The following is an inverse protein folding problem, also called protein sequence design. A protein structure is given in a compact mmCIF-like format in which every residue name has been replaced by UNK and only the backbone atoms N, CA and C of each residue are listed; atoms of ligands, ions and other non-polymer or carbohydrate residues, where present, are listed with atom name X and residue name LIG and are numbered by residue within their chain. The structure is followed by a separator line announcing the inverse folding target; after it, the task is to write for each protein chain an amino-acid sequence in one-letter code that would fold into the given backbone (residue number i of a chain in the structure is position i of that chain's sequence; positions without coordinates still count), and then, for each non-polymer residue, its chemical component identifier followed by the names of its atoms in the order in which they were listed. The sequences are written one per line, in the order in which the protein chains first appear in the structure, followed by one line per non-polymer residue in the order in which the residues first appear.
data_IF_725047314803
#
_entry.id   IF_725047314803
#
_cell.length_a   1.000
_cell.length_b   1.000
_cell.length_c   1.000
_cell.angle_alpha   90.00
_cell.angle_beta   90.00
_cell.angle_gamma   90.00
#
_symmetry.space_group_name_H-M   'P 1'
#
loop_
_entity.id
_entity.type
_entity.pdbx_description
1 polymer ?
#
# COMPACT_ATOMS: atom_id res chain seq x y z
N UNK A 1 1.34 8.09 -0.34
CA UNK A 1 3.03 8.11 -0.49
C UNK A 1 3.32 7.07 -1.91
N UNK A 2 3.82 7.80 -2.67
CA UNK A 2 4.60 6.25 -3.65
C UNK A 2 6.35 6.91 -4.09
N UNK A 3 6.56 6.15 -4.76
CA UNK A 3 8.70 6.00 -4.88
C UNK A 3 8.02 7.39 -6.22
N UNK A 4 9.63 7.48 -6.84
CA UNK A 4 9.80 7.83 -7.96
C UNK A 4 9.15 7.56 -9.10
N UNK A 5 9.10 6.15 -8.98
CA UNK A 5 9.14 5.31 -10.60
C UNK A 5 8.53 6.00 -11.60
N UNK A 6 8.24 5.84 -13.02
CA UNK A 6 7.68 6.22 -13.84
C UNK A 6 5.95 6.62 -14.01
N UNK A 7 5.58 5.57 -13.61
CA UNK A 7 4.57 5.15 -13.02
C UNK A 7 3.82 6.03 -12.14
N UNK A 8 4.54 7.30 -11.40
CA UNK A 8 3.70 8.35 -10.19
C UNK A 8 4.29 9.23 -10.64
N UNK A 9 5.28 9.41 -11.41
CA UNK A 9 5.86 10.78 -11.51
C UNK A 9 6.78 10.55 -12.82
N UNK A 10 7.00 12.10 -14.00
CA UNK A 10 7.52 11.95 -14.54
C UNK A 10 9.24 12.48 -13.99
N UNK A 11 9.72 11.38 -13.16
CA UNK A 11 10.86 11.48 -13.47
C UNK A 11 11.71 12.71 -12.71
N UNK A 12 12.73 12.38 -11.99
CA UNK A 12 13.82 12.97 -11.50
C UNK A 12 14.74 13.99 -12.87
N UNK A 13 14.32 13.45 -13.90
CA UNK A 13 14.72 14.56 -14.99
C UNK A 13 14.04 15.90 -15.86
N UNK A 14 12.40 16.14 -14.45
CA UNK A 14 11.88 17.12 -14.91
C UNK A 14 12.24 18.47 -14.72
N UNK A 15 13.26 18.37 -13.82
CA UNK A 15 14.09 19.58 -13.20
C UNK A 15 14.51 20.06 -13.91
N UNK A 16 14.42 20.02 -15.56
CA UNK A 16 14.71 21.31 -16.29
C UNK A 16 13.51 21.62 -17.16
N UNK A 17 13.66 22.89 -16.06
CA UNK A 17 12.61 24.30 -16.93
C UNK A 17 11.21 24.30 -17.75
N UNK A 18 10.84 22.83 -18.39
CA UNK A 18 9.70 22.75 -19.19
C UNK A 18 8.58 22.40 -17.80
N UNK A 19 7.74 23.38 -18.34
CA UNK A 19 5.88 23.39 -17.51
C UNK A 19 5.78 22.18 -18.24
N UNK A 20 6.54 20.61 -17.49
CA UNK A 20 5.36 19.46 -17.79
C UNK A 20 4.12 19.77 -17.21
N UNK A 21 3.14 18.66 -18.52
CA UNK A 21 1.75 18.51 -17.86
C UNK A 21 1.76 17.42 -16.50
N UNK A 22 1.15 17.67 -15.30
CA UNK A 22 1.13 17.01 -14.41
C UNK A 22 1.31 15.64 -14.51
N UNK A 23 1.84 14.61 -14.00
CA UNK A 23 1.88 13.54 -14.24
C UNK A 23 0.13 12.73 -13.91
N UNK A 24 0.01 11.55 -14.82
CA UNK A 24 -1.70 11.54 -15.22
C UNK A 24 -1.75 10.88 -13.65
N UNK A 25 -1.29 10.28 -12.93
CA UNK A 25 -1.47 10.08 -10.91
C UNK A 25 -1.71 10.82 -10.61
N UNK A 26 -0.65 12.04 -10.89
CA UNK A 26 -1.08 13.28 -9.77
C UNK A 26 -2.62 14.03 -10.65
N UNK A 27 -3.06 13.92 -11.67
CA UNK A 27 -4.01 14.91 -11.76
C UNK A 27 -5.52 13.84 -11.24
N UNK A 28 -5.18 12.24 -11.48
CA UNK A 28 -6.30 11.74 -10.98
C UNK A 28 -6.22 11.37 -9.37
N UNK A 29 -5.13 11.42 -8.69
CA UNK A 29 -5.26 11.68 -6.64
C UNK A 29 -6.00 13.30 -6.80
N UNK A 30 -5.44 14.22 -7.70
CA UNK A 30 -6.41 15.32 -7.36
C UNK A 30 -7.89 15.45 -7.80
N UNK A 31 -8.37 14.93 -9.06
CA UNK A 31 -9.72 14.37 -8.74
C UNK A 31 -10.59 13.66 -7.64
N UNK A 32 -9.57 13.01 -7.28
CA UNK A 32 -10.32 12.44 -5.73
C UNK A 32 -9.97 12.86 -4.31
N UNK A 33 -9.55 13.92 -4.72
CA UNK A 33 -9.06 14.54 -3.48
C UNK A 33 -8.23 14.19 -2.30
N UNK A 34 -6.94 13.19 -2.97
CA UNK A 34 -6.09 12.49 -2.70
C UNK A 34 -4.47 13.10 -3.05
N UNK A 35 -4.24 13.49 -1.60
CA UNK A 35 -2.85 14.30 -1.38
C UNK A 35 -1.59 13.25 -2.20
N UNK A 36 -1.41 13.77 -3.41
CA UNK A 36 0.21 12.47 -3.33
C UNK A 36 1.48 13.05 -2.87
N UNK A 37 2.24 11.89 -2.48
CA UNK A 37 3.20 12.51 -1.74
C UNK A 37 4.52 11.44 -2.35
N UNK A 38 5.61 12.13 -2.69
CA UNK A 38 6.37 11.36 -3.43
C UNK A 38 7.34 11.41 -2.36
N UNK A 39 7.94 9.61 -1.86
CA UNK A 39 9.40 9.52 -1.33
C UNK A 39 10.32 10.21 -1.55
N UNK A 40 11.14 10.81 -0.50
CA UNK A 40 12.45 11.63 -0.85
C UNK A 40 13.07 10.59 -1.88
N UNK A 41 14.34 11.15 -2.58
CA UNK A 41 15.01 10.18 -3.56
C UNK A 41 15.96 9.95 -3.02
N UNK A 42 16.88 8.92 -3.12
CA UNK A 42 17.54 7.75 -2.34
C UNK A 42 16.97 7.88 -1.11
N UNK A 43 15.61 7.47 -0.38
CA UNK A 43 15.56 7.40 0.86
C UNK A 43 14.94 6.22 0.97
N UNK A 44 15.51 4.55 0.84
CA UNK A 44 14.31 3.48 0.92
C UNK A 44 13.77 3.50 1.96
N UNK A 45 14.16 3.93 3.28
CA UNK A 45 13.08 3.79 4.57
C UNK A 45 11.75 3.84 4.26
N UNK A 46 11.32 4.80 3.40
CA UNK A 46 9.62 5.46 3.53
C UNK A 46 8.68 4.47 2.79
N UNK A 47 9.64 3.44 1.71
CA UNK A 47 8.51 2.26 1.19
C UNK A 47 9.13 1.20 1.98
N UNK A 48 9.58 0.98 3.18
CA UNK A 48 10.40 -0.36 3.43
C UNK A 48 9.04 -1.17 4.12
N UNK A 49 7.68 -0.90 4.59
CA UNK A 49 6.56 -1.83 4.93
C UNK A 49 5.99 -2.23 3.27
N UNK A 50 5.39 -1.36 2.35
CA UNK A 50 4.94 -2.10 1.03
C UNK A 50 6.16 -2.87 0.60
N UNK A 51 7.92 -2.66 0.84
CA UNK A 51 8.73 -3.62 -0.01
C UNK A 51 8.65 -4.94 0.64
N UNK A 52 8.59 -5.00 1.74
CA UNK A 52 8.32 -6.30 2.55
C UNK A 52 6.89 -6.94 2.78
N UNK A 53 6.11 -6.50 2.41
CA UNK A 53 4.50 -6.97 2.07
C UNK A 53 5.16 -7.57 1.08
N UNK A 54 5.23 -7.17 -0.05
CA UNK A 54 5.34 -7.78 -1.13
C UNK A 54 6.64 -8.62 -1.36
N UNK A 55 7.67 -8.31 -0.68
CA UNK A 55 8.56 -9.54 -0.33
C UNK A 55 7.50 -10.43 -0.09
N UNK A 56 7.41 -11.00 0.73
CA UNK A 56 6.33 -11.80 1.40
C UNK A 56 5.69 -12.34 0.42
N UNK A 57 4.78 -11.93 -0.55
CA UNK A 57 4.00 -12.31 -1.58
C UNK A 57 4.79 -13.09 -2.52
N UNK A 58 5.95 -12.23 -2.51
CA UNK A 58 6.95 -12.31 -3.56
C UNK A 58 7.35 -14.46 -3.46
N UNK A 59 7.89 -14.62 -2.24
CA UNK A 59 8.05 -16.14 -1.59
C UNK A 59 6.47 -17.04 -1.43
N UNK A 60 5.46 -16.44 -1.25
CA UNK A 60 4.41 -17.10 -1.44
C UNK A 60 4.34 -17.52 -2.92
N UNK A 61 4.56 -16.84 -3.61
CA UNK A 61 4.22 -16.92 -5.50
C UNK A 61 5.40 -18.43 -5.35
N UNK A 62 6.45 -17.98 -5.00
CA UNK A 62 7.85 -18.70 -5.17
C UNK A 62 7.47 -20.31 -4.76
N UNK A 63 6.73 -20.34 -3.55
CA UNK A 63 6.90 -21.62 -2.48
C UNK A 63 5.60 -22.48 -2.99
N UNK A 64 4.33 -21.86 -3.87
CA UNK A 64 3.23 -22.41 -4.33
C UNK A 64 3.13 -22.48 -5.67
N UNK A 65 2.30 -23.77 -5.88
CA UNK A 65 2.31 -24.28 -7.49
C UNK A 65 0.78 -24.08 -7.47
N UNK A 66 -0.08 -23.04 -8.33
CA UNK A 66 -1.09 -22.59 -8.32
C UNK A 66 -1.73 -23.38 -9.71
N UNK A 67 -2.63 -23.87 -9.37
CA UNK A 67 -3.74 -24.94 -10.70
C UNK A 67 -4.60 -23.93 -11.47
N UNK A 68 -4.47 -22.71 -10.80
CA UNK A 68 -5.42 -21.76 -12.15
C UNK A 68 -5.17 -20.35 -11.33
N UNK A 69 -5.96 -19.53 -11.96
CA UNK A 69 -5.84 -17.80 -11.37
C UNK A 69 -7.07 -17.38 -10.59
N UNK A 70 -7.67 -18.58 -9.90
CA UNK A 70 -8.39 -18.44 -9.20
C UNK A 70 -7.79 -19.15 -7.97
N UNK A 71 -7.05 -20.38 -8.11
CA UNK A 71 -6.60 -20.24 -6.74
C UNK A 71 -5.48 -19.10 -6.54
N UNK A 72 -4.82 -18.94 -7.11
CA UNK A 72 -3.87 -18.01 -7.04
C UNK A 72 -4.77 -16.85 -6.32
N UNK A 73 -5.75 -16.39 -6.78
CA UNK A 73 -6.74 -14.92 -6.21
C UNK A 73 -6.97 -15.43 -4.89
N UNK A 74 -7.73 -16.52 -4.39
CA UNK A 74 -8.12 -17.07 -3.22
C UNK A 74 -7.07 -17.01 -2.25
N UNK A 75 -5.54 -18.02 -2.68
CA UNK A 75 -4.56 -17.93 -1.79
C UNK A 75 -4.17 -16.67 -1.28
N UNK A 76 -4.03 -15.39 -2.54
CA UNK A 76 -3.50 -14.09 -1.68
C UNK A 76 -4.16 -13.58 -1.11
N UNK A 77 -5.61 -13.78 -1.18
CA UNK A 77 -7.12 -12.72 -0.56
C UNK A 77 -6.66 -13.71 1.05
N UNK A 78 -6.81 -14.78 0.76
CA UNK A 78 -6.44 -15.96 2.33
C UNK A 78 -5.26 -15.23 2.91
N UNK A 79 -3.99 -14.91 2.20
CA UNK A 79 -2.93 -14.19 2.68
C UNK A 79 -3.05 -13.08 3.23
N UNK A 80 -3.72 -12.37 2.53
CA UNK A 80 -3.94 -10.53 3.38
C UNK A 80 -4.70 -10.95 4.09
N UNK A 81 -5.63 -11.42 4.60
CA UNK A 81 -6.83 -11.78 5.61
C UNK A 81 -5.62 -12.17 6.74
N UNK A 82 -4.80 -13.00 6.82
CA UNK A 82 -4.27 -13.61 7.40
C UNK A 82 -2.65 -12.34 8.19
N UNK A 83 -2.53 -11.67 7.06
CA UNK A 83 -1.45 -10.86 7.47
C UNK A 83 -2.08 -9.75 8.14
N UNK A 84 -3.26 -9.35 8.14
CA UNK A 84 -4.16 -7.96 8.45
C UNK A 84 -4.53 -8.65 9.88
N UNK A 85 -5.03 -9.70 10.48
CA UNK A 85 -5.84 -10.12 11.22
C UNK A 85 -5.37 -11.05 12.19
N UNK A 86 -3.96 -11.55 11.85
CA UNK A 86 -3.23 -12.67 12.49
C UNK A 86 -1.62 -12.49 12.80
N UNK A 87 -1.34 -11.66 12.13
CA UNK A 87 0.53 -11.66 11.60
C UNK A 87 0.46 -10.57 12.34
N UNK A 88 1.61 -10.77 13.66
CA UNK A 88 1.88 -9.26 14.40
C UNK A 88 2.84 -8.76 13.53
N UNK A 89 3.09 -7.52 13.58
CA UNK A 89 4.09 -6.82 13.05
C UNK A 89 4.85 -6.01 14.45
N UNK A 90 6.45 -6.47 13.98
CA UNK A 90 7.28 -6.22 14.74
C UNK A 90 7.36 -4.52 14.85
N UNK A 91 7.23 -3.80 13.89
CA UNK A 91 6.68 -2.03 13.56
C UNK A 91 5.66 -1.12 14.31
N UNK A 92 4.50 -2.40 14.26
CA UNK A 92 3.30 -2.36 15.46
C UNK A 92 3.60 -2.87 16.43
N UNK A 93 4.64 -2.41 17.55
CA UNK A 93 5.10 -3.04 18.41
C UNK A 93 4.04 -4.46 18.64
N UNK A 94 4.68 -5.29 17.89
CA UNK A 94 3.31 -6.54 18.21
C UNK A 94 2.31 -7.07 17.85
N UNK A 95 1.18 -5.49 17.49
CA UNK A 95 0.12 -5.84 16.93
C UNK A 95 0.05 -6.25 15.49
N UNK A 96 -0.93 -6.48 15.68
CA UNK A 96 -1.63 -6.76 13.95
C UNK A 96 -1.95 -5.85 13.21
N UNK A 97 -1.81 -5.07 11.74
CA UNK A 97 -2.60 -4.28 11.95
C UNK A 97 -3.81 -3.95 11.57
N UNK A 98 -4.36 -4.42 11.65
CA UNK A 98 -6.09 -4.33 12.56
C UNK A 98 -6.69 -4.37 13.33
N UNK A 99 -5.47 -4.07 14.55
CA UNK A 99 -5.58 -4.02 16.12
C UNK A 99 -5.23 -2.55 15.98
N UNK A 100 -4.10 -2.10 15.09
CA UNK A 100 -3.70 -0.68 15.22
C UNK A 100 -5.25 -0.36 14.43
N UNK A 101 -5.29 -0.84 13.38
CA UNK A 101 -6.40 0.24 12.37
C UNK A 101 -7.19 0.72 13.46
N UNK A 102 -7.89 -0.28 14.29
CA UNK A 102 -9.28 0.08 15.16
C UNK A 102 -8.81 0.53 16.46
N UNK A 103 -7.59 0.53 16.75
CA UNK A 103 -7.25 2.17 17.74
C UNK A 103 -7.58 3.10 17.59
N UNK A 104 -6.59 3.28 16.05
CA UNK A 104 -6.29 4.79 15.21
C UNK A 104 -7.88 4.81 15.06
N UNK A 105 -8.84 4.25 14.70
CA UNK A 105 -10.32 4.89 14.43
C UNK A 105 -11.03 4.94 15.46
N UNK A 106 -11.06 4.60 16.62
CA UNK A 106 -11.15 5.17 18.01
C UNK A 106 -10.28 6.06 18.77
N UNK A 107 -9.59 6.36 18.18
CA UNK A 107 -8.47 7.95 18.38
C UNK A 107 -8.86 8.86 17.71
N UNK A 108 -8.97 8.32 16.89
CA UNK A 108 -9.12 9.70 15.56
C UNK A 108 -10.32 9.45 14.59
N UNK A 109 -11.31 8.81 14.86
CA UNK A 109 -11.96 8.77 13.98
C UNK A 109 -12.46 9.62 12.45
N UNK A 110 -11.62 10.62 12.82
CA UNK A 110 -12.15 11.77 11.72
C UNK A 110 -11.14 11.56 10.40
N UNK A 111 -10.30 10.58 10.87
CA UNK A 111 -9.17 10.24 9.63
C UNK A 111 -9.74 8.94 8.85
N UNK A 112 -10.85 8.58 9.13
CA UNK A 112 -12.18 7.62 8.82
C UNK A 112 -13.25 7.64 7.62
N UNK A 113 -13.00 7.22 6.92
CA UNK A 113 -14.08 7.73 6.18
C UNK A 113 -15.29 6.52 6.10
N UNK A 114 -14.84 5.38 6.41
CA UNK A 114 -15.44 4.19 7.16
C UNK A 114 -14.99 3.29 8.01
N UNK A 115 -15.70 2.60 8.69
CA UNK A 115 -15.21 1.71 9.81
C UNK A 115 -14.30 0.62 9.26
N UNK A 116 -13.20 0.55 10.01
CA UNK A 116 -11.90 -0.50 10.07
C UNK A 116 -12.54 -2.01 9.65
N UNK A 117 -13.91 -2.76 10.40
CA UNK A 117 -13.84 -3.54 10.45
C UNK A 117 -14.89 -4.43 9.07
N UNK A 118 -16.15 -3.07 8.88
CA UNK A 118 -16.97 -3.73 7.34
C UNK A 118 -15.96 -3.76 5.90
N UNK A 119 -14.55 -3.97 6.20
CA UNK A 119 -13.77 -3.95 5.19
C UNK A 119 -13.50 -5.85 4.23
N UNK A 120 -14.32 -5.91 3.88
CA UNK A 120 -13.87 -7.97 3.50
C UNK A 120 -12.55 -7.28 2.22
N UNK A 121 -11.68 -7.23 2.19
CA UNK A 121 -10.47 -7.30 1.24
C UNK A 121 -9.57 -6.01 1.06
N UNK A 122 -9.11 -5.98 0.17
CA UNK A 122 -8.23 -4.72 -0.36
C UNK A 122 -9.42 -3.71 -0.47
N UNK A 123 -9.46 -2.63 -0.07
CA UNK A 123 -10.09 -1.65 -1.15
C UNK A 123 -9.30 -1.00 -2.68
N UNK A 124 -10.19 -2.25 -3.70
CA UNK A 124 -9.61 -1.86 -4.99
C UNK A 124 -11.18 -0.58 -5.70
#
# INVERSE_FOLDING_TARGET
LTDNGKEFSNGLLACNGAAGKPHEFDALCAQLGIEHRLTRPRTPRTNGMAERFNGRIADILKTHRFNSAQDLQQTLLRYVALYNHQLPQSALKGQTPMQVMKLWHRERPDLFNKRPYDRAGCDI
#
